data_IF_563321376722
#
_entry.id   IF_563321376722
#
_cell.length_a   1.000
_cell.length_b   1.000
_cell.length_c   1.000
_cell.angle_alpha   90.00
_cell.angle_beta   90.00
_cell.angle_gamma   90.00
#
_symmetry.space_group_name_H-M   'P 1'
#
loop_
_entity.id
_entity.type
_entity.pdbx_description
1 polymer ?
#
# COMPACT_ATOMS: atom_id res chain seq x y z
N UNK A 1 33.13 29.29 55.27
CA UNK A 1 33.20 27.61 54.78
C UNK A 1 32.42 27.94 53.43
N UNK A 2 33.24 27.96 52.36
CA UNK A 2 32.63 27.43 51.02
C UNK A 2 31.96 26.43 50.36
N UNK A 3 30.93 26.12 50.25
CA UNK A 3 30.43 25.00 49.34
C UNK A 3 30.38 25.66 48.57
N UNK A 4 30.93 25.00 47.50
CA UNK A 4 31.01 25.69 45.94
C UNK A 4 29.95 24.18 45.46
N UNK A 5 28.94 24.27 45.46
CA UNK A 5 28.21 23.28 44.46
C UNK A 5 28.15 23.20 43.09
N UNK A 6 28.84 22.35 42.69
CA UNK A 6 29.31 22.01 41.18
C UNK A 6 27.84 21.49 40.57
N UNK A 7 27.28 22.26 39.94
CA UNK A 7 26.05 22.01 38.70
C UNK A 7 26.78 21.28 37.86
N UNK A 8 26.96 19.85 37.97
CA UNK A 8 26.86 19.18 36.53
C UNK A 8 25.15 18.90 35.93
N UNK A 9 25.90 19.78 34.58
CA UNK A 9 25.14 20.27 33.43
C UNK A 9 25.18 18.65 32.42
N UNK A 10 24.23 17.94 32.90
CA UNK A 10 24.23 16.23 31.86
C UNK A 10 23.59 17.40 30.77
N UNK A 11 24.33 17.06 29.49
CA UNK A 11 23.76 17.30 28.26
C UNK A 11 22.88 15.73 27.49
N UNK A 12 21.76 15.59 27.97
CA UNK A 12 21.72 14.37 27.35
C UNK A 12 21.57 14.83 25.60
N UNK A 13 22.32 14.39 25.24
CA UNK A 13 21.92 14.58 23.75
C UNK A 13 21.11 13.47 22.72
N UNK A 14 19.65 14.01 22.64
CA UNK A 14 18.48 12.91 22.37
C UNK A 14 19.36 12.69 20.77
N UNK A 15 19.52 11.68 20.38
CA UNK A 15 20.31 11.09 18.98
C UNK A 15 19.09 10.95 18.46
N UNK A 16 18.23 11.69 17.71
CA UNK A 16 17.29 11.48 16.96
C UNK A 16 17.34 10.77 15.59
N UNK A 17 17.53 9.18 16.10
CA UNK A 17 17.67 8.22 15.25
C UNK A 17 15.83 8.29 14.05
N UNK A 18 16.61 9.32 12.87
CA UNK A 18 16.05 8.98 11.37
C UNK A 18 15.89 8.10 11.02
N UNK A 19 14.86 7.07 11.55
CA UNK A 19 14.42 5.41 10.83
C UNK A 19 14.17 5.77 9.74
N UNK A 20 15.45 5.88 8.32
CA UNK A 20 14.88 6.41 7.02
C UNK A 20 14.25 4.40 6.81
N UNK A 21 13.15 4.53 6.74
CA UNK A 21 11.61 3.53 6.44
C UNK A 21 12.44 2.69 4.91
N UNK A 22 13.50 2.16 5.36
CA UNK A 22 14.01 0.98 4.29
C UNK A 22 13.15 0.78 3.13
N UNK A 23 12.46 1.11 1.93
CA UNK A 23 11.81 1.12 0.80
C UNK A 23 11.75 -0.43 0.63
N UNK A 24 10.62 -1.07 0.49
CA UNK A 24 10.23 -2.90 0.59
C UNK A 24 10.37 -2.94 -0.49
N UNK A 25 11.30 -3.98 -0.92
CA UNK A 25 11.23 -4.68 -2.58
C UNK A 25 9.93 -4.88 -3.29
N UNK A 26 10.09 -4.18 -4.68
CA UNK A 26 8.53 -4.02 -5.47
C UNK A 26 8.10 -5.36 -5.72
N UNK A 27 8.69 -6.38 -5.81
CA UNK A 27 7.99 -8.07 -5.73
C UNK A 27 7.40 -8.03 -4.40
N UNK A 28 8.01 -7.66 -3.47
CA UNK A 28 6.91 -8.26 -2.13
C UNK A 28 6.21 -7.70 -2.13
N UNK A 29 5.83 -6.30 -2.53
CA UNK A 29 4.74 -5.28 -2.48
C UNK A 29 3.62 -6.01 -3.20
N UNK A 30 4.31 -5.82 -4.54
CA UNK A 30 2.81 -7.23 -5.12
C UNK A 30 2.66 -7.93 -4.76
N UNK A 31 3.31 -9.29 -4.44
CA UNK A 31 2.44 -9.88 -3.21
C UNK A 31 1.91 -9.82 -2.53
N UNK A 32 2.16 -8.80 -1.80
CA UNK A 32 0.96 -8.67 -0.62
C UNK A 32 -0.10 -7.70 -1.01
N UNK A 33 0.12 -7.50 -2.18
CA UNK A 33 -0.94 -6.91 -2.49
C UNK A 33 -2.25 -8.33 -3.43
N UNK A 34 -1.14 -8.97 -3.75
CA UNK A 34 -1.95 -10.17 -4.63
C UNK A 34 -2.74 -10.96 -3.74
N UNK A 35 -1.66 -11.12 -2.26
CA UNK A 35 -2.55 -12.05 -1.23
C UNK A 35 -4.12 -11.38 -0.92
N UNK A 36 -3.78 -9.53 -0.35
CA UNK A 36 -4.61 -8.56 0.36
C UNK A 36 -5.91 -8.74 -0.86
N UNK A 37 -5.75 -8.79 -1.98
CA UNK A 37 -6.63 -8.94 -3.05
C UNK A 37 -7.66 -10.05 -2.82
N UNK A 38 -6.75 -11.18 -3.18
CA UNK A 38 -7.56 -12.73 -2.59
C UNK A 38 -8.25 -12.43 -1.24
N UNK A 39 -7.39 -12.28 -0.02
CA UNK A 39 -8.18 -12.17 0.87
C UNK A 39 -9.76 -11.42 0.97
N UNK A 40 -9.77 -9.91 0.63
CA UNK A 40 -10.82 -9.20 0.19
C UNK A 40 -12.10 -9.72 -0.47
N UNK A 41 -11.67 -10.59 -1.83
CA UNK A 41 -12.64 -11.32 -2.72
C UNK A 41 -13.13 -12.57 -1.69
N UNK A 42 -13.05 -12.82 -1.02
CA UNK A 42 -13.09 -14.29 0.30
C UNK A 42 -14.16 -13.02 1.32
N UNK A 43 -13.41 -11.56 1.94
CA UNK A 43 -14.38 -11.61 2.80
C UNK A 43 -15.74 -10.77 2.34
N UNK A 44 -15.61 -10.35 0.87
CA UNK A 44 -16.79 -10.09 0.50
C UNK A 44 -18.21 -10.91 -0.22
N UNK A 45 -17.31 -11.62 -0.72
CA UNK A 45 -18.41 -13.34 -1.35
C UNK A 45 -18.80 -14.01 0.34
N UNK A 46 -18.24 -13.69 1.39
CA UNK A 46 -19.02 -14.26 2.46
C UNK A 46 -19.65 -13.28 3.34
N UNK A 47 -19.59 -11.92 2.69
CA UNK A 47 -20.28 -10.71 3.29
C UNK A 47 -19.53 -10.30 5.11
N UNK A 48 -18.22 -10.96 5.29
CA UNK A 48 -17.29 -10.49 6.34
C UNK A 48 -16.63 -8.70 6.06
N UNK A 49 -17.75 -7.90 6.28
CA UNK A 49 -17.82 -6.24 6.03
C UNK A 49 -16.43 -5.93 6.90
N UNK A 50 -16.12 -6.12 7.94
CA UNK A 50 -15.40 -5.79 8.71
C UNK A 50 -13.88 -6.13 7.91
N UNK A 51 -13.92 -7.32 8.38
CA UNK A 51 -12.20 -8.13 7.34
C UNK A 51 -11.76 -7.03 5.93
N UNK A 52 -13.67 -7.05 5.39
CA UNK A 52 -13.76 -6.53 4.15
C UNK A 52 -12.28 -4.84 4.17
N UNK A 53 -13.18 -4.30 5.17
CA UNK A 53 -12.99 -3.03 5.38
C UNK A 53 -11.25 -2.72 5.86
N UNK A 54 -10.82 -3.87 6.71
CA UNK A 54 -9.49 -4.08 6.82
C UNK A 54 -8.31 -3.90 5.84
N UNK A 55 -8.74 -5.44 4.81
CA UNK A 55 -8.39 -6.06 3.66
C UNK A 55 -7.78 -4.76 2.66
N UNK A 56 -9.15 -3.73 2.79
CA UNK A 56 -8.76 -2.41 1.59
C UNK A 56 -8.51 -0.78 2.25
N UNK A 57 -7.99 -1.44 3.70
CA UNK A 57 -7.44 0.17 3.98
C UNK A 57 -5.82 -0.20 4.17
N UNK A 58 -5.35 -2.15 3.85
CA UNK A 58 -4.12 -2.52 3.74
C UNK A 58 -3.72 -2.11 2.20
N UNK A 59 -4.63 -2.61 1.54
CA UNK A 59 -4.52 -2.56 -0.27
C UNK A 59 -4.35 -0.89 -0.58
N UNK A 60 -5.25 0.23 -0.02
CA UNK A 60 -4.58 1.68 0.05
C UNK A 60 -3.39 2.09 0.40
N UNK A 61 -2.82 1.39 1.90
CA UNK A 61 -1.46 1.61 1.54
C UNK A 61 -0.41 1.23 0.67
N UNK A 62 -0.52 -0.48 0.41
CA UNK A 62 0.13 -0.62 -0.65
C UNK A 62 0.15 -0.68 -2.13
N UNK A 63 -1.53 0.32 -2.57
CA UNK A 63 -1.01 1.35 -3.79
C UNK A 63 -0.44 2.46 -3.51
N UNK A 64 -0.46 2.98 -2.29
CA UNK A 64 1.10 4.69 -2.47
C UNK A 64 2.24 4.01 -2.42
N UNK A 65 2.77 2.57 -1.57
CA UNK A 65 3.54 2.36 -1.88
C UNK A 65 4.49 1.68 -3.18
N UNK A 66 2.92 1.24 -4.29
CA UNK A 66 3.20 1.27 -5.76
C UNK A 66 3.77 2.37 -6.02
N UNK A 67 2.81 3.42 -5.80
CA UNK A 67 2.72 4.78 -6.48
C UNK A 67 4.25 5.67 -6.01
N UNK A 68 5.34 5.42 -5.24
CA UNK A 68 6.02 5.55 -4.78
C UNK A 68 6.98 5.17 -5.73
N UNK A 69 7.22 4.09 -6.06
CA UNK A 69 7.78 3.35 -6.47
C UNK A 69 7.77 3.76 -8.10
N UNK A 70 6.58 3.80 -8.87
CA UNK A 70 6.65 4.20 -10.21
C UNK A 70 7.20 5.93 -10.36
N UNK A 71 6.77 6.97 -9.49
CA UNK A 71 7.37 8.10 -9.23
C UNK A 71 8.97 7.92 -9.64
N UNK A 72 9.56 7.11 -9.44
CA UNK A 72 11.15 6.87 -9.31
C UNK A 72 11.31 6.93 -10.92
N UNK A 73 10.96 5.67 -11.55
CA UNK A 73 10.65 6.02 -12.45
C UNK A 73 10.20 7.20 -13.88
N UNK A 74 9.22 8.06 -13.02
CA UNK A 74 8.60 9.03 -13.49
C UNK A 74 7.33 8.56 -14.50
N UNK A 75 7.14 7.08 -14.78
CA UNK A 75 5.87 6.25 -15.29
C UNK A 75 4.90 6.70 -15.13
N UNK A 76 4.17 8.12 -16.17
CA UNK A 76 2.84 8.41 -15.19
C UNK A 76 1.53 7.48 -15.72
N UNK A 77 1.55 6.73 -16.53
CA UNK A 77 0.44 5.77 -16.44
C UNK A 77 -0.10 4.90 -15.15
N UNK A 78 1.57 4.49 -14.79
CA UNK A 78 1.00 2.96 -13.54
C UNK A 78 1.30 4.07 -12.47
N UNK A 79 1.84 5.46 -12.19
CA UNK A 79 1.28 6.72 -11.35
C UNK A 79 0.06 6.37 -11.23
N UNK A 80 -0.48 6.70 -12.13
CA UNK A 80 -2.57 7.47 -11.97
C UNK A 80 -3.08 6.39 -11.49
N UNK A 81 -2.55 4.52 -12.60
CA UNK A 81 -3.12 3.50 -12.57
C UNK A 81 -3.01 3.27 -10.31
N UNK A 82 -2.12 3.05 -9.72
CA UNK A 82 -1.75 3.01 -8.45
C UNK A 82 -2.28 3.99 -7.69
N UNK A 83 -2.25 5.47 -8.06
CA UNK A 83 -3.43 6.36 -7.39
C UNK A 83 -5.02 5.71 -7.29
N UNK A 84 -5.30 5.42 -8.93
CA UNK A 84 -6.65 5.03 -9.09
C UNK A 84 -7.09 4.01 -8.06
N UNK A 85 -6.20 3.11 -8.06
CA UNK A 85 -6.18 2.11 -7.43
C UNK A 85 -6.17 2.08 -5.63
N UNK A 86 -5.54 3.29 -4.86
CA UNK A 86 -5.63 3.58 -3.70
C UNK A 86 -6.71 4.07 -3.56
N UNK A 87 -7.25 4.78 -4.70
CA UNK A 87 -8.75 5.81 -4.11
C UNK A 87 -9.70 5.22 -4.15
N UNK A 88 -9.85 3.69 -4.97
CA UNK A 88 -10.85 2.77 -5.04
C UNK A 88 -10.63 2.01 -3.93
N UNK A 89 -9.68 1.59 -3.21
CA UNK A 89 -9.54 0.40 -2.10
C UNK A 89 -9.99 1.79 -0.88
N UNK A 90 -9.77 3.05 -1.07
CA UNK A 90 -10.60 3.60 0.30
C UNK A 90 -11.82 3.85 0.21
N UNK A 91 -12.42 4.04 -1.46
CA UNK A 91 -13.73 3.76 -1.38
C UNK A 91 -14.56 2.55 -0.81
N UNK A 92 -14.03 1.43 -1.36
CA UNK A 92 -14.24 -0.02 -0.82
C UNK A 92 -14.17 0.23 0.81
N UNK A 93 -13.23 0.41 1.49
CA UNK A 93 -13.08 0.35 3.20
C UNK A 93 -14.26 1.44 3.30
N UNK A 94 -14.58 2.58 3.05
CA UNK A 94 -15.44 3.04 4.06
C UNK A 94 -16.95 2.12 3.18
N UNK A 95 -17.31 2.05 1.70
CA UNK A 95 -18.72 1.28 1.61
C UNK A 95 -18.55 -0.33 2.47
N UNK A 96 -17.58 -0.73 2.75
CA UNK A 96 -18.10 -1.75 3.83
C UNK A 96 -17.78 -1.51 5.28
N UNK A 97 -17.39 -0.56 5.78
CA UNK A 97 -17.38 0.40 6.73
C UNK A 97 -19.35 0.49 7.15
N UNK A 98 -19.79 1.25 5.78
CA UNK A 98 -20.78 1.39 5.98
C UNK A 98 -21.82 0.48 5.97
N UNK A 99 -21.84 -1.43 5.55
CA UNK A 99 -22.14 -1.87 5.25
C UNK A 99 -22.70 -2.15 4.10
N UNK A 100 -22.79 -1.33 2.59
CA UNK A 100 -22.94 -1.26 1.64
C UNK A 100 -22.20 -2.48 0.71
N UNK A 101 -22.93 -3.67 0.66
CA UNK A 101 -21.83 -4.51 -0.12
C UNK A 101 -21.96 -4.27 -1.51
N UNK A 102 -22.97 -3.77 -1.98
CA UNK A 102 -23.02 -3.24 -3.59
C UNK A 102 -22.17 -2.15 -3.58
N UNK A 103 -21.75 -1.23 -3.31
CA UNK A 103 -20.81 -0.59 -3.48
C UNK A 103 -20.01 -0.92 -3.32
N UNK A 104 -19.04 -1.60 -1.96
CA UNK A 104 -18.28 -2.52 -1.94
C UNK A 104 -17.19 -3.19 -3.43
N UNK A 105 -18.44 -4.24 -3.50
CA UNK A 105 -17.89 -4.48 -4.99
C UNK A 105 -17.83 -4.02 -6.76
N UNK A 106 -18.70 -3.01 -6.12
CA UNK A 106 -18.22 -1.90 -7.47
C UNK A 106 -16.72 -1.47 -7.30
N UNK A 107 -16.36 -1.07 -5.99
CA UNK A 107 -15.04 -0.82 -6.20
C UNK A 107 -13.59 -1.31 -5.81
N UNK A 108 -14.47 -3.21 -5.63
CA UNK A 108 -13.41 -3.91 -5.68
C UNK A 108 -13.09 -4.32 -7.40
N UNK A 109 -14.17 -4.18 -8.43
CA UNK A 109 -13.98 -4.33 -9.77
C UNK A 109 -13.31 -3.36 -10.26
N UNK A 110 -13.43 -2.19 -9.52
CA UNK A 110 -12.45 -1.26 -10.15
C UNK A 110 -11.07 -1.47 -10.03
N UNK A 111 -10.66 -1.81 -8.73
CA UNK A 111 -9.80 -2.07 -8.24
C UNK A 111 -8.99 -3.02 -9.57
N UNK A 112 -9.13 -3.78 -9.42
CA UNK A 112 -9.03 -4.89 -10.67
C UNK A 112 -8.58 -4.61 -11.69
N UNK A 113 -9.43 -3.27 -12.54
CA UNK A 113 -9.23 -3.27 -14.05
C UNK A 113 -7.71 -1.97 -13.73
N UNK A 114 -7.49 -1.58 -12.58
CA UNK A 114 -6.16 -0.32 -12.42
C UNK A 114 -5.00 -1.67 -12.79
N UNK A 115 -5.24 -2.21 -11.62
CA UNK A 115 -4.39 -3.78 -11.99
C UNK A 115 -4.08 -4.53 -13.15
N UNK A 116 -5.33 -4.54 -13.71
CA UNK A 116 -5.06 -4.91 -14.83
C UNK A 116 -4.23 -3.84 -16.00
N UNK A 117 -5.01 -2.90 -16.18
CA UNK A 117 -4.09 -1.66 -16.84
C UNK A 117 -2.69 -1.49 -17.03
N UNK A 118 -2.15 -1.47 -14.98
CA UNK A 118 -0.56 -1.34 -15.20
C UNK A 118 0.09 -2.66 -15.84
N UNK A 119 -0.61 -3.85 -15.20
CA UNK A 119 0.37 -5.37 -15.86
C UNK A 119 0.01 -5.53 -17.21
N UNK A 120 -1.07 -5.11 -18.16
CA UNK A 120 -0.72 -5.07 -19.38
C UNK A 120 0.51 -4.27 -19.87
N UNK A 121 0.54 -2.81 -19.46
CA UNK A 121 1.60 -2.31 -19.67
C UNK A 121 3.35 -2.42 -19.76
N UNK A 122 3.21 -2.88 -17.74
CA UNK A 122 4.73 -2.59 -17.25
C UNK A 122 4.87 -3.91 -16.70
N UNK A 123 4.03 -5.15 -17.18
CA UNK A 123 4.88 -6.27 -16.61
C UNK A 123 4.61 -7.58 -17.37
N UNK A 124 6.08 -8.09 -18.18
CA UNK A 124 6.23 -8.74 -18.84
C UNK A 124 6.60 -10.38 -18.10
N UNK A 125 6.40 -11.22 -18.65
CA UNK A 125 6.25 -12.98 -18.30
C UNK A 125 7.81 -13.05 -18.99
N UNK A 126 8.64 -13.99 -18.35
CA UNK A 126 10.01 -14.31 -18.82
C UNK A 126 9.63 -15.76 -18.86
N UNK A 127 10.64 -16.45 -20.05
CA UNK A 127 10.53 -17.71 -20.16
C UNK A 127 10.61 -18.83 -18.59
N UNK A 128 11.18 -18.13 -17.96
CA UNK A 128 11.29 -18.79 -16.64
C UNK A 128 9.84 -18.94 -16.03
N UNK A 129 8.80 -18.03 -16.15
CA UNK A 129 7.56 -17.96 -16.03
C UNK A 129 7.89 -16.79 -14.33
N UNK A 130 9.12 -16.14 -14.35
CA UNK A 130 9.14 -14.62 -13.44
C UNK A 130 8.26 -13.92 -14.49
N UNK A 131 8.21 -12.93 -13.79
CA UNK A 131 8.08 -11.23 -14.30
C UNK A 131 9.33 -10.20 -13.67
N UNK A 132 9.11 -9.45 -15.30
CA UNK A 132 9.94 -8.27 -15.72
C UNK A 132 8.71 -7.03 -15.36
N UNK A 133 9.68 -6.18 -14.50
CA UNK A 133 9.06 -4.93 -15.02
C UNK A 133 9.58 -4.38 -16.76
N UNK A 134 8.52 -3.31 -16.74
CA UNK A 134 8.87 -2.54 -18.16
C UNK A 134 8.69 -1.63 -17.53
N UNK A 135 9.00 -0.32 -17.40
CA UNK A 135 9.26 1.19 -16.73
C UNK A 135 8.74 1.81 -18.04
#
# INVERSE_FOLDING_TARGET
MNRKAALAVILISASVMTILAQKRPYDVVMKDVNATFGNLRKNLDSAAMPSAAEDATKLQSLFKETEEFWKAFKTKDAIEASKSAAAASETLAAAARDGNAQKAQAAYGSIGKYCKACHDSHRELMPDKSYRIKP
#
